data_IF_490046041959
#
_entry.id   IF_490046041959
#
_cell.length_a   1.000
_cell.length_b   1.000
_cell.length_c   1.000
_cell.angle_alpha   90.00
_cell.angle_beta   90.00
_cell.angle_gamma   90.00
#
_symmetry.space_group_name_H-M   'P 1'
#
loop_
_entity.id
_entity.type
_entity.pdbx_description
1 polymer ?
#
# COMPACT_ATOMS: atom_id res chain seq x y z
N UNK A 1 22.78 15.07 -66.30
CA UNK A 1 24.02 14.27 -65.32
C UNK A 1 22.87 13.12 -64.98
N UNK A 2 23.24 11.98 -65.54
CA UNK A 2 22.70 10.59 -64.36
C UNK A 2 22.68 9.52 -65.76
N UNK A 3 23.96 8.69 -66.32
CA UNK A 3 24.41 7.40 -66.62
C UNK A 3 25.19 6.97 -66.23
N UNK A 4 26.30 7.67 -64.98
CA UNK A 4 27.34 6.40 -65.02
C UNK A 4 27.24 5.95 -63.92
N UNK A 5 26.21 5.57 -62.82
CA UNK A 5 25.75 4.46 -61.68
C UNK A 5 25.79 3.37 -62.30
N UNK A 6 25.05 2.86 -63.58
CA UNK A 6 24.35 1.94 -64.07
C UNK A 6 25.86 1.35 -64.61
N UNK A 7 26.72 1.89 -65.20
CA UNK A 7 27.71 1.40 -66.38
C UNK A 7 28.62 1.42 -65.05
N UNK A 8 29.42 2.08 -63.95
CA UNK A 8 29.95 1.53 -63.12
C UNK A 8 29.80 -0.06 -62.13
N UNK A 9 28.41 0.17 -62.03
CA UNK A 9 28.53 -1.14 -61.23
C UNK A 9 29.06 -2.23 -61.86
N UNK A 10 28.44 -2.28 -63.03
CA UNK A 10 28.73 -3.66 -64.22
C UNK A 10 29.99 -3.98 -63.85
N UNK A 11 30.88 -2.71 -64.47
CA UNK A 11 32.26 -3.22 -64.49
C UNK A 11 33.11 -3.41 -63.16
N UNK A 12 32.55 -2.78 -61.87
CA UNK A 12 32.65 -3.64 -60.41
C UNK A 12 32.43 -5.08 -60.74
N UNK A 13 31.43 -5.13 -60.77
CA UNK A 13 30.91 -6.44 -60.76
C UNK A 13 31.81 -7.89 -61.46
N UNK A 14 32.42 -7.31 -62.59
CA UNK A 14 32.82 -7.83 -63.88
C UNK A 14 34.34 -7.99 -63.36
N UNK A 15 35.02 -6.63 -63.10
CA UNK A 15 36.39 -6.72 -61.66
C UNK A 15 36.42 -8.10 -60.45
N UNK A 16 35.55 -7.98 -59.91
CA UNK A 16 35.15 -8.69 -58.56
C UNK A 16 34.77 -9.82 -59.01
N UNK A 17 34.30 -10.15 -60.44
CA UNK A 17 34.28 -12.03 -60.17
C UNK A 17 35.36 -12.13 -61.05
N UNK A 18 35.98 -11.48 -61.90
CA UNK A 18 37.51 -11.65 -62.11
C UNK A 18 38.66 -11.88 -61.00
N UNK A 19 38.06 -11.19 -60.24
CA UNK A 19 39.25 -11.30 -58.86
C UNK A 19 39.03 -12.32 -57.83
N UNK A 20 37.51 -12.61 -58.13
CA UNK A 20 36.95 -13.94 -57.35
C UNK A 20 37.28 -14.85 -58.09
N UNK A 21 37.64 -15.18 -59.35
CA UNK A 21 37.87 -16.03 -60.36
C UNK A 21 39.44 -16.72 -60.07
N UNK A 22 40.48 -15.43 -59.51
CA UNK A 22 41.63 -15.70 -59.43
C UNK A 22 42.19 -16.04 -58.47
N UNK A 23 41.39 -15.30 -57.07
CA UNK A 23 41.75 -15.43 -55.40
C UNK A 23 40.99 -16.88 -55.32
N UNK A 24 39.94 -17.51 -55.50
CA UNK A 24 39.43 -18.30 -55.10
C UNK A 24 40.18 -20.07 -55.17
N UNK A 25 40.61 -20.17 -56.59
CA UNK A 25 41.30 -21.41 -56.73
C UNK A 25 42.51 -21.21 -56.22
N UNK A 26 43.12 -19.95 -55.73
CA UNK A 26 44.91 -20.08 -55.34
C UNK A 26 44.52 -20.39 -53.57
N UNK A 27 43.60 -19.56 -52.92
CA UNK A 27 42.70 -19.81 -51.54
C UNK A 27 42.45 -21.31 -51.13
N UNK A 28 41.70 -22.13 -52.08
CA UNK A 28 41.19 -23.33 -52.06
C UNK A 28 42.62 -24.40 -52.14
N UNK A 29 43.61 -23.98 -52.93
CA UNK A 29 44.42 -24.67 -53.10
C UNK A 29 45.31 -24.67 -52.28
N UNK A 30 45.59 -23.53 -50.96
CA UNK A 30 46.22 -23.19 -50.58
C UNK A 30 46.03 -23.68 -48.74
N UNK A 31 44.83 -24.06 -49.14
CA UNK A 31 43.76 -24.50 -47.48
C UNK A 31 44.24 -26.45 -47.48
N UNK A 32 43.68 -26.89 -49.03
CA UNK A 32 44.05 -28.15 -49.17
C UNK A 32 45.44 -28.63 -48.56
N UNK A 33 46.81 -28.27 -49.31
CA UNK A 33 48.22 -28.34 -48.65
C UNK A 33 48.12 -28.08 -47.81
N UNK A 34 47.15 -26.66 -46.58
CA UNK A 34 47.66 -26.99 -45.15
C UNK A 34 46.90 -28.35 -44.52
N UNK A 35 45.42 -28.83 -44.76
CA UNK A 35 45.01 -30.02 -44.37
C UNK A 35 45.71 -30.98 -44.82
N UNK A 36 46.39 -31.71 -45.92
CA UNK A 36 47.23 -32.39 -46.32
C UNK A 36 48.79 -32.33 -45.16
N UNK A 37 49.14 -31.28 -45.25
CA UNK A 37 50.57 -30.84 -44.51
C UNK A 37 50.06 -31.23 -43.03
N UNK A 38 49.11 -30.31 -42.54
CA UNK A 38 48.57 -31.48 -41.50
C UNK A 38 48.45 -32.71 -40.58
N UNK A 39 48.00 -33.43 -41.80
CA UNK A 39 47.74 -34.73 -41.67
C UNK A 39 49.01 -35.19 -41.82
N UNK A 40 50.01 -35.42 -42.64
CA UNK A 40 51.23 -35.73 -42.68
C UNK A 40 52.29 -35.54 -41.59
N UNK A 41 51.72 -34.28 -41.19
CA UNK A 41 52.60 -33.75 -40.00
C UNK A 41 52.26 -34.85 -38.84
N UNK A 42 51.17 -35.06 -38.60
CA UNK A 42 50.62 -35.62 -37.49
C UNK A 42 50.77 -37.36 -38.00
N UNK A 43 50.75 -37.69 -39.24
CA UNK A 43 51.08 -38.47 -39.64
C UNK A 43 53.07 -39.14 -38.67
N UNK A 44 53.51 -38.24 -39.32
CA UNK A 44 54.93 -38.39 -39.11
C UNK A 44 55.30 -37.63 -37.64
N UNK A 45 54.71 -36.78 -37.27
CA UNK A 45 54.69 -37.27 -35.54
C UNK A 45 53.69 -37.80 -34.92
N UNK A 46 53.19 -39.11 -35.02
CA UNK A 46 52.68 -40.12 -34.36
C UNK A 46 53.56 -41.39 -34.79
N UNK A 47 54.17 -41.37 -36.00
CA UNK A 47 55.75 -42.11 -36.33
C UNK A 47 56.79 -41.82 -35.34
N UNK A 48 56.85 -40.52 -35.27
CA UNK A 48 58.00 -40.29 -34.68
C UNK A 48 58.11 -40.10 -33.42
N UNK A 49 56.38 -40.01 -32.69
CA UNK A 49 56.06 -40.37 -31.60
C UNK A 49 56.25 -41.89 -31.27
N UNK A 50 55.54 -42.72 -32.07
CA UNK A 50 55.69 -44.29 -31.65
C UNK A 50 57.14 -44.61 -31.58
N UNK A 51 58.76 -43.90 -32.52
CA UNK A 51 59.72 -44.20 -32.59
C UNK A 51 60.15 -43.84 -31.40
N UNK A 52 60.00 -42.55 -30.88
CA UNK A 52 60.23 -41.78 -29.36
C UNK A 52 59.92 -42.31 -28.77
N UNK A 53 58.53 -43.24 -28.16
CA UNK A 53 57.98 -43.87 -27.36
C UNK A 53 58.42 -45.47 -27.01
N UNK A 54 59.62 -45.70 -27.92
CA UNK A 54 60.47 -46.91 -27.24
C UNK A 54 61.61 -47.03 -26.37
N UNK A 55 62.20 -45.95 -26.45
CA UNK A 55 63.60 -46.11 -25.43
C UNK A 55 63.20 -44.76 -24.36
N UNK A 56 62.68 -45.37 -23.69
CA UNK A 56 63.00 -44.69 -22.18
C UNK A 56 62.71 -45.85 -21.30
N UNK A 57 63.23 -45.99 -19.96
CA UNK A 57 63.19 -46.88 -18.84
C UNK A 57 62.21 -46.76 -18.22
N UNK A 58 61.36 -47.18 -17.39
CA UNK A 58 59.90 -47.45 -16.29
C UNK A 58 60.60 -46.10 -15.25
N UNK A 59 61.39 -46.31 -15.14
CA UNK A 59 62.06 -45.58 -13.57
C UNK A 59 61.43 -44.57 -13.39
N UNK A 60 62.42 -43.39 -15.30
CA UNK A 60 62.14 -42.54 -14.48
C UNK A 60 60.87 -41.51 -15.26
N UNK A 61 59.92 -42.79 -16.02
CA UNK A 61 58.33 -42.46 -16.06
C UNK A 61 57.33 -42.11 -14.80
N UNK A 62 57.83 -43.21 -13.86
CA UNK A 62 57.19 -42.89 -12.70
C UNK A 62 57.64 -41.61 -11.72
N UNK A 63 58.76 -41.42 -11.63
CA UNK A 63 59.17 -40.04 -11.08
C UNK A 63 58.71 -38.61 -11.96
N UNK A 64 59.07 -38.52 -12.80
CA UNK A 64 58.48 -37.53 -13.61
C UNK A 64 56.80 -37.65 -13.57
N UNK A 65 55.58 -38.66 -13.78
CA UNK A 65 54.66 -38.98 -13.38
C UNK A 65 54.29 -38.24 -12.22
N UNK A 66 54.99 -38.59 -11.06
CA UNK A 66 54.80 -38.64 -9.73
C UNK A 66 54.62 -37.06 -9.06
N UNK A 67 56.04 -36.56 -10.09
CA UNK A 67 56.12 -34.96 -9.69
C UNK A 67 54.93 -34.09 -10.35
N UNK A 68 54.73 -34.51 -11.70
CA UNK A 68 54.01 -33.72 -12.34
C UNK A 68 52.54 -33.94 -11.56
N UNK A 69 52.09 -35.20 -11.20
CA UNK A 69 51.08 -35.59 -10.81
C UNK A 69 50.78 -34.41 -9.30
N UNK A 70 51.97 -34.65 -8.71
CA UNK A 70 52.11 -33.69 -7.30
C UNK A 70 51.61 -32.38 -7.63
N UNK A 71 52.41 -31.71 -8.71
CA UNK A 71 52.02 -29.92 -9.20
C UNK A 71 50.85 -29.86 -9.67
N UNK A 72 50.32 -30.67 -10.57
CA UNK A 72 48.99 -30.59 -11.01
C UNK A 72 47.54 -30.64 -9.43
N UNK A 73 48.29 -31.72 -8.64
CA UNK A 73 47.30 -31.36 -7.59
C UNK A 73 47.28 -30.25 -6.72
N UNK A 74 48.53 -30.00 -6.88
CA UNK A 74 49.12 -28.38 -5.85
C UNK A 74 47.76 -27.33 -6.58
N UNK A 75 47.77 -27.54 -8.22
CA UNK A 75 46.99 -26.20 -8.75
C UNK A 75 45.64 -26.90 -8.36
N UNK A 76 45.01 -27.93 -8.74
CA UNK A 76 43.78 -28.15 -8.12
C UNK A 76 43.18 -27.94 -6.71
N UNK A 77 43.84 -27.85 -5.77
CA UNK A 77 43.93 -27.51 -4.58
C UNK A 77 44.31 -26.07 -4.28
N UNK A 78 44.93 -25.21 -5.13
CA UNK A 78 44.82 -24.07 -4.98
C UNK A 78 43.74 -23.39 -5.90
N UNK A 79 42.66 -23.99 -6.47
CA UNK A 79 41.28 -23.37 -7.59
C UNK A 79 40.52 -24.06 -6.69
N UNK A 80 40.75 -24.81 -5.96
CA UNK A 80 39.35 -25.19 -5.07
C UNK A 80 39.75 -24.17 -3.83
N UNK A 81 41.00 -23.93 -2.81
CA UNK A 81 40.64 -23.02 -1.97
C UNK A 81 40.55 -21.65 -2.82
N UNK A 82 40.52 -21.51 -3.94
CA UNK A 82 40.39 -19.83 -4.45
C UNK A 82 38.73 -20.17 -4.78
N UNK A 83 37.45 -21.17 -5.10
CA UNK A 83 36.58 -21.32 -5.14
C UNK A 83 36.24 -21.29 -4.38
N UNK A 84 36.14 -21.85 -2.64
CA UNK A 84 35.78 -22.24 -1.11
C UNK A 84 36.06 -20.66 -0.64
N UNK A 85 37.08 -19.81 -0.74
CA UNK A 85 37.09 -18.71 -0.39
C UNK A 85 36.49 -17.71 -1.17
N UNK A 86 36.03 -17.50 -2.24
CA UNK A 86 34.84 -16.54 -3.03
C UNK A 86 33.99 -17.29 -2.63
N UNK A 87 33.01 -18.74 -2.41
CA UNK A 87 31.89 -19.18 -1.80
C UNK A 87 31.91 -18.44 -0.11
N UNK A 88 32.72 -18.61 0.24
CA UNK A 88 32.75 -17.62 1.87
C UNK A 88 32.55 -16.14 1.65
N UNK A 89 33.40 -15.68 0.89
CA UNK A 89 33.30 -14.21 0.64
C UNK A 89 31.87 -13.75 -0.29
N UNK A 90 31.00 -14.66 -0.61
CA UNK A 90 29.90 -14.30 -1.03
C UNK A 90 28.80 -14.40 -0.37
N UNK A 91 28.90 -15.80 0.64
CA UNK A 91 27.91 -16.19 1.88
C UNK A 91 28.31 -14.70 3.35
N UNK A 92 29.18 -14.39 2.96
CA UNK A 92 29.41 -13.12 4.28
C UNK A 92 28.97 -11.86 3.86
N UNK A 93 29.13 -11.73 2.07
CA UNK A 93 28.42 -10.58 1.84
C UNK A 93 26.82 -10.63 1.83
N UNK A 94 26.23 -12.27 1.22
CA UNK A 94 25.06 -12.41 2.09
C UNK A 94 24.63 -11.67 3.35
N UNK A 95 25.42 -12.69 4.38
CA UNK A 95 24.88 -12.35 5.37
C UNK A 95 24.86 -10.41 5.59
N UNK A 96 25.44 -9.75 5.66
CA UNK A 96 26.07 -8.38 5.87
C UNK A 96 24.67 -7.85 5.25
N UNK A 97 23.92 -8.26 3.90
CA UNK A 97 22.78 -7.41 3.42
C UNK A 97 21.87 -7.64 3.96
N UNK A 98 21.78 -9.43 4.38
CA UNK A 98 20.60 -9.00 5.50
C UNK A 98 20.46 -8.63 6.78
N UNK A 99 21.61 -8.57 7.35
CA UNK A 99 21.69 -7.47 8.67
C UNK A 99 21.35 -6.04 8.46
N UNK A 100 21.89 -5.58 7.61
CA UNK A 100 21.38 -3.92 6.91
C UNK A 100 20.04 -4.11 6.81
N UNK A 101 19.73 -4.79 5.98
CA UNK A 101 18.05 -4.87 6.03
C UNK A 101 17.45 -5.26 7.09
N UNK A 102 17.87 -6.08 8.05
CA UNK A 102 16.89 -5.90 9.44
C UNK A 102 17.73 -4.68 10.07
N UNK A 103 18.55 -4.03 10.48
CA UNK A 103 19.25 -2.46 10.89
C UNK A 103 17.64 -1.37 10.13
N UNK A 104 17.96 -1.57 8.86
CA UNK A 104 16.66 -0.64 8.18
C UNK A 104 15.01 -1.22 8.46
N UNK A 105 14.87 -2.30 8.67
CA UNK A 105 13.87 -2.40 9.22
C UNK A 105 13.00 -2.09 10.94
N UNK A 106 14.51 -2.34 11.66
CA UNK A 106 14.13 -1.57 12.89
C UNK A 106 14.79 -0.16 12.87
N UNK A 107 14.99 0.46 12.44
CA UNK A 107 14.63 2.33 12.21
C UNK A 107 13.22 2.27 11.56
N UNK A 108 12.99 2.07 10.21
CA UNK A 108 11.94 1.86 10.24
C UNK A 108 10.71 1.94 11.10
N UNK A 109 11.08 0.76 12.12
CA UNK A 109 9.92 0.44 13.18
C UNK A 109 10.12 1.41 14.28
N UNK A 110 11.20 1.95 14.67
CA UNK A 110 11.42 2.86 15.52
C UNK A 110 11.01 4.06 15.17
N UNK A 111 10.82 4.54 13.77
CA UNK A 111 9.94 6.00 13.21
C UNK A 111 8.53 5.84 13.27
N UNK A 112 8.60 3.93 12.95
CA UNK A 112 6.66 4.28 13.00
C UNK A 112 5.86 4.15 14.42
N UNK A 113 6.78 3.60 15.40
CA UNK A 113 6.49 4.07 16.94
C UNK A 113 6.64 5.67 17.10
N UNK A 114 7.50 6.21 16.75
CA UNK A 114 7.24 7.54 16.98
C UNK A 114 6.51 8.36 16.24
N UNK A 115 5.64 8.02 15.17
CA UNK A 115 4.89 9.04 14.43
C UNK A 115 3.58 8.56 14.70
N UNK A 116 3.37 7.12 15.74
CA UNK A 116 1.89 6.78 16.25
C UNK A 116 2.23 7.29 17.24
N UNK A 117 3.38 7.41 18.41
CA UNK A 117 2.94 7.88 19.48
C UNK A 117 2.78 9.88 19.25
N UNK A 118 3.36 10.50 18.56
CA UNK A 118 2.92 11.73 18.06
C UNK A 118 1.53 11.87 17.41
N UNK A 119 0.85 10.69 16.83
CA UNK A 119 -0.48 11.32 16.06
C UNK A 119 -1.64 10.83 17.61
N UNK A 120 -1.26 10.29 18.46
CA UNK A 120 -1.91 9.73 19.54
C UNK A 120 -2.07 11.02 20.68
N UNK A 121 -0.42 11.83 20.60
CA UNK A 121 -0.75 12.55 21.54
C UNK A 121 -1.35 14.13 20.66
N UNK A 122 -1.42 14.14 18.92
CA UNK A 122 -1.93 15.20 18.96
C UNK A 122 -3.59 14.94 19.06
N UNK A 123 -3.50 13.90 19.05
CA UNK A 123 -5.44 13.09 19.00
C UNK A 123 -5.75 13.73 20.44
N UNK A 124 -4.63 13.59 21.06
CA UNK A 124 -5.34 14.13 23.05
C UNK A 124 -5.35 15.31 23.42
N UNK A 125 -4.50 15.91 22.47
CA UNK A 125 -4.75 17.19 22.80
C UNK A 125 -5.44 17.78 21.64
N UNK A 126 -5.92 17.91 20.92
CA UNK A 126 -7.53 18.22 19.99
C UNK A 126 -8.42 17.52 20.77
N UNK A 127 -8.55 16.27 21.28
CA UNK A 127 -9.25 16.44 22.68
C UNK A 127 -9.54 16.84 23.68
N UNK A 128 -8.29 17.23 24.39
CA UNK A 128 -8.30 18.29 25.12
C UNK A 128 -8.90 19.72 25.10
N UNK A 129 -8.16 19.96 23.83
CA UNK A 129 -8.65 21.64 23.15
C UNK A 129 -10.40 21.42 23.63
N UNK A 130 -10.93 20.36 22.57
CA UNK A 130 -12.65 20.24 22.76
C UNK A 130 -13.20 20.55 23.78
N UNK A 131 -12.48 19.69 24.93
CA UNK A 131 -13.27 19.49 25.95
C UNK A 131 -13.32 21.07 26.64
N UNK A 132 -11.53 21.97 26.69
CA UNK A 132 -11.80 23.57 27.07
C UNK A 132 -12.69 23.94 26.45
N UNK A 133 -13.28 23.96 25.08
CA UNK A 133 -13.71 24.52 24.61
C UNK A 133 -15.54 24.93 24.79
N UNK A 134 -15.33 23.70 24.91
CA UNK A 134 -17.23 22.79 26.12
C UNK A 134 -17.18 23.80 26.87
N UNK A 135 -15.65 23.49 27.69
CA UNK A 135 -16.14 24.02 29.12
C UNK A 135 -16.09 25.68 28.88
N UNK A 136 -16.01 25.89 28.20
CA UNK A 136 -16.03 27.60 27.96
C UNK A 136 -17.36 28.31 27.48
N UNK A 137 -17.82 27.44 26.74
CA UNK A 137 -19.54 27.05 25.84
C UNK A 137 -20.01 27.13 27.19
N UNK A 138 -20.09 26.08 28.39
CA UNK A 138 -20.87 26.08 29.54
C UNK A 138 -20.84 26.65 30.40
N UNK A 139 -19.52 27.05 30.71
CA UNK A 139 -19.47 29.14 31.69
C UNK A 139 -20.25 29.79 31.02
N UNK A 140 -20.34 30.26 29.86
CA UNK A 140 -20.40 31.29 29.11
C UNK A 140 -22.11 31.10 29.00
N UNK A 141 -22.87 30.07 28.77
CA UNK A 141 -24.48 29.42 29.05
C UNK A 141 -24.88 29.08 30.10
N UNK A 142 -23.97 29.32 31.33
CA UNK A 142 -24.46 28.78 32.90
C UNK A 142 -25.09 30.44 32.99
N UNK A 143 -26.10 30.23 32.68
CA UNK A 143 -26.95 31.96 33.58
C UNK A 143 -26.95 31.55 35.39
N UNK A 144 -26.17 32.38 35.76
CA UNK A 144 -26.25 32.06 37.07
C UNK A 144 -27.15 31.90 38.18
N UNK A 145 -28.14 30.61 37.74
CA UNK A 145 -29.44 30.43 38.81
C UNK A 145 -29.28 30.65 40.28
N UNK A 146 -29.71 32.23 40.10
CA UNK A 146 -29.56 32.50 41.44
C UNK A 146 -30.34 31.50 42.90
N UNK A 147 -29.79 31.11 43.84
CA UNK A 147 -30.26 30.32 44.67
C UNK A 147 -31.86 30.71 45.01
N UNK A 148 -33.16 29.36 45.51
CA UNK A 148 -34.28 29.69 45.68
C UNK A 148 -34.44 30.55 46.81
N UNK A 149 -33.23 30.25 47.76
CA UNK A 149 -32.73 31.18 49.13
C UNK A 149 -32.74 32.60 48.86
N UNK A 150 -31.69 33.17 47.80
CA UNK A 150 -31.13 34.56 47.53
C UNK A 150 -32.57 35.07 46.89
N UNK A 151 -33.26 34.41 45.33
CA UNK A 151 -34.59 34.76 45.53
C UNK A 151 -35.73 35.37 46.02
N UNK A 152 -35.95 34.40 47.28
CA UNK A 152 -36.69 34.50 48.33
C UNK A 152 -36.47 36.10 49.34
N UNK A 153 -35.41 36.20 49.55
CA UNK A 153 -34.64 37.02 50.27
C UNK A 153 -34.81 38.49 49.13
N UNK A 154 -34.77 38.81 48.29
CA UNK A 154 -35.14 39.44 47.34
C UNK A 154 -36.13 40.38 47.53
N UNK A 155 -37.12 39.09 46.95
CA UNK A 155 -38.81 38.91 46.86
C UNK A 155 -39.64 39.97 48.32
N UNK A 156 -38.62 39.27 49.55
CA UNK A 156 -39.29 39.94 50.93
C UNK A 156 -39.00 41.35 51.12
N UNK A 157 -37.15 41.83 50.61
CA UNK A 157 -36.61 43.07 50.45
C UNK A 157 -37.05 43.69 49.70
N UNK A 158 -37.82 43.54 48.79
CA UNK A 158 -38.78 44.43 47.70
C UNK A 158 -40.05 44.29 48.20
N UNK A 159 -40.46 43.47 48.75
CA UNK A 159 -42.07 43.54 49.54
C UNK A 159 -41.86 44.43 50.65
N UNK A 160 -41.08 44.16 51.68
CA UNK A 160 -41.02 45.28 52.76
C UNK A 160 -40.76 46.94 52.32
N UNK A 161 -39.32 46.75 51.73
CA UNK A 161 -39.17 48.47 50.96
C UNK A 161 -40.71 48.88 50.33
N UNK A 162 -41.19 48.12 49.33
CA UNK A 162 -42.80 48.84 49.05
C UNK A 162 -43.86 49.42 49.83
N UNK A 163 -44.04 48.39 51.34
CA UNK A 163 -44.76 48.81 52.29
C UNK A 163 -44.34 49.57 52.87
N UNK A 164 -42.97 49.66 53.67
CA UNK A 164 -42.39 50.72 54.04
C UNK A 164 -42.62 52.75 53.26
N UNK A 165 -42.56 52.12 51.43
CA UNK A 165 -42.88 53.21 50.93
C UNK A 165 -44.12 53.56 51.30
N UNK A 166 -45.09 52.40 50.72
CA UNK A 166 -46.80 52.98 50.99
C UNK A 166 -47.28 53.60 52.63
N UNK A 167 -46.56 53.14 53.65
CA UNK A 167 -46.80 53.67 55.01
C UNK A 167 -46.11 55.22 54.86
N UNK A 168 -44.98 55.50 54.28
CA UNK A 168 -44.15 56.54 54.12
C UNK A 168 -45.00 57.75 53.40
N UNK A 169 -45.69 57.34 52.44
CA UNK A 169 -47.01 58.22 51.60
C UNK A 169 -48.06 58.61 52.28
N UNK A 170 -48.53 57.63 52.91
CA UNK A 170 -49.73 57.99 53.82
C UNK A 170 -49.48 58.66 55.00
N UNK A 171 -47.99 58.24 55.53
CA UNK A 171 -47.72 59.13 56.33
C UNK A 171 -47.30 60.58 55.98
N UNK A 172 -47.24 60.75 54.71
CA UNK A 172 -46.77 62.48 54.05
C UNK A 172 -47.81 62.87 54.13
N UNK A 173 -49.02 62.27 53.28
CA UNK A 173 -50.39 62.82 53.31
C UNK A 173 -50.88 63.08 55.12
N UNK A 174 -50.87 62.33 55.58
CA UNK A 174 -51.47 62.49 57.12
C UNK A 174 -50.73 63.86 57.69
N UNK A 175 -49.17 63.77 57.81
CA UNK A 175 -48.15 64.85 58.28
C UNK A 175 -48.32 66.36 57.64
N UNK A 176 -48.80 66.00 56.23
CA UNK A 176 -49.12 67.72 55.47
C UNK A 176 -50.50 68.39 55.76
N UNK A 177 -51.50 67.23 56.46
CA UNK A 177 -52.73 67.85 57.06
C UNK A 177 -52.71 68.18 58.33
N UNK A 178 -51.75 67.34 59.50
CA UNK A 178 -51.26 67.82 60.60
C UNK A 178 -50.44 69.06 60.41
N UNK A 179 -49.69 69.39 59.46
CA UNK A 179 -48.85 70.41 59.32
C UNK A 179 -49.70 71.96 59.19
N UNK A 180 -50.44 71.80 58.58
CA UNK A 180 -51.94 72.75 58.28
C UNK A 180 -52.72 73.12 59.32
N UNK A 181 -53.00 72.31 60.16
CA UNK A 181 -53.97 72.16 61.68
C UNK A 181 -53.31 72.82 62.92
N UNK A 182 -52.05 71.84 62.88
CA UNK A 182 -51.65 72.18 64.06
C UNK A 182 -49.93 73.11 64.17
N UNK A 183 -49.22 72.89 62.86
CA UNK A 183 -47.89 73.53 62.94
C UNK A 183 -47.11 72.70 62.91
N UNK A 184 -47.31 70.97 63.45
CA UNK A 184 -46.83 70.16 63.66
C UNK A 184 -45.83 69.24 62.59
N UNK A 185 -44.76 69.72 62.00
CA UNK A 185 -44.02 69.44 61.30
C UNK A 185 -43.46 67.77 61.22
N UNK A 186 -43.02 67.43 62.54
CA UNK A 186 -42.19 66.07 62.80
C UNK A 186 -42.54 64.46 61.49
N UNK A 187 -44.21 64.55 61.70
CA UNK A 187 -44.48 63.47 61.09
C UNK A 187 -44.30 63.60 59.54
N UNK A 188 -44.30 64.87 58.59
CA UNK A 188 -44.16 65.29 57.49
C UNK A 188 -42.58 64.82 57.23
N UNK A 189 -41.84 65.57 57.81
CA UNK A 189 -40.37 65.56 57.87
C UNK A 189 -40.11 64.07 58.06
N UNK A 190 -40.56 63.14 58.75
CA UNK A 190 -40.27 61.97 58.96
C UNK A 190 -40.58 61.31 57.86
N UNK A 191 -42.10 61.21 57.11
CA UNK A 191 -42.50 60.53 56.18
C UNK A 191 -41.73 61.01 54.86
N UNK A 192 -40.95 62.13 55.10
CA UNK A 192 -40.56 62.46 53.56
C UNK A 192 -38.93 61.90 53.41
N UNK A 193 -38.53 61.40 54.80
CA UNK A 193 -37.33 60.62 55.15
C UNK A 193 -37.40 59.11 54.28
N UNK A 194 -38.32 58.66 54.95
CA UNK A 194 -39.13 57.00 54.79
C UNK A 194 -38.92 56.85 53.63
N UNK A 195 -39.74 57.61 52.61
CA UNK A 195 -39.67 57.12 51.20
C UNK A 195 -38.76 57.58 50.15
N UNK A 196 -37.97 58.57 50.72
CA UNK A 196 -36.54 58.72 50.32
C UNK A 196 -35.75 57.42 49.88
N UNK A 197 -35.47 57.01 51.24
CA UNK A 197 -34.65 56.41 51.42
C UNK A 197 -35.39 54.71 51.53
N UNK A 198 -36.69 54.27 50.89
CA UNK A 198 -37.01 53.28 50.69
C UNK A 198 -37.45 53.33 49.11
N UNK A 199 -37.03 54.46 48.50
CA UNK A 199 -36.65 54.19 46.84
C UNK A 199 -35.70 54.79 46.23
N UNK A 200 -34.74 55.15 46.90
CA UNK A 200 -33.17 54.86 46.67
C UNK A 200 -32.86 52.81 46.69
N UNK A 201 -33.57 52.77 47.67
CA UNK A 201 -33.26 51.15 48.45
C UNK A 201 -33.89 50.46 47.27
N UNK A 202 -35.29 50.64 46.81
CA UNK A 202 -35.73 49.98 45.43
C UNK A 202 -34.77 50.41 44.08
N UNK A 203 -34.03 51.50 44.08
CA UNK A 203 -33.73 51.61 42.88
C UNK A 203 -31.85 50.75 42.58
N UNK A 204 -31.59 50.86 44.03
CA UNK A 204 -30.68 49.99 44.10
C UNK A 204 -31.21 48.72 43.92
N UNK A 205 -32.10 47.95 44.75
CA UNK A 205 -32.46 46.49 44.19
C UNK A 205 -32.49 46.31 42.66
N UNK A 206 -33.35 47.47 41.98
CA UNK A 206 -33.79 47.44 40.53
C UNK A 206 -32.44 47.19 39.33
N UNK A 207 -31.09 47.72 40.10
CA UNK A 207 -30.27 47.75 38.84
C UNK A 207 -30.23 46.98 38.53
N UNK A 208 -30.01 46.71 37.02
CA UNK A 208 -29.31 45.36 36.76
C UNK A 208 -27.41 45.19 37.14
N UNK A 209 -27.65 43.83 38.07
CA UNK A 209 -26.33 43.62 37.66
C UNK A 209 -26.20 43.90 36.48
N UNK A 210 -25.48 44.38 35.42
CA UNK A 210 -24.76 44.86 33.87
C UNK A 210 -23.83 43.33 34.31
N UNK A 211 -24.36 42.52 34.19
CA UNK A 211 -23.73 41.12 33.72
C UNK A 211 -22.12 42.38 32.70
N UNK A 212 -21.14 41.97 33.37
CA UNK A 212 -19.32 42.69 32.77
C UNK A 212 -19.73 41.75 31.51
N UNK A 213 -20.44 41.88 30.62
CA UNK A 213 -19.97 40.79 29.13
C UNK A 213 -18.71 40.83 28.60
N UNK A 214 -18.26 40.11 29.05
CA UNK A 214 -16.70 39.79 28.58
C UNK A 214 -17.23 39.85 27.03
N UNK A 215 -16.74 40.76 26.31
CA UNK A 215 -17.01 41.04 24.88
C UNK A 215 -16.02 40.00 24.73
N UNK A 216 -17.01 38.44 24.02
CA UNK A 216 -16.04 37.56 23.21
C UNK A 216 -16.16 38.43 22.19
N UNK A 217 -13.97 37.82 21.29
CA UNK A 217 -13.94 38.15 20.29
C UNK A 217 -14.43 37.19 19.62
N UNK A 218 -15.63 37.91 18.49
CA UNK A 218 -16.14 37.35 17.27
C UNK A 218 -15.29 36.35 16.63
N UNK A 219 -14.70 35.34 16.59
CA UNK A 219 -13.80 34.10 15.17
C UNK A 219 -15.25 34.29 14.46
N UNK A 220 -14.87 35.18 13.34
CA UNK A 220 -15.95 34.96 12.06
C UNK A 220 -15.23 33.79 11.57
N UNK A 221 -15.43 32.57 11.58
CA UNK A 221 -15.28 31.24 10.81
C UNK A 221 -16.31 31.75 9.65
N UNK A 222 -15.49 32.12 8.71
CA UNK A 222 -15.83 32.38 7.56
C UNK A 222 -16.36 31.31 7.10
N UNK A 223 -17.61 30.68 6.80
CA UNK A 223 -18.37 29.81 6.37
C UNK A 223 -18.74 30.80 4.69
N UNK A 224 -17.68 29.91 4.02
CA UNK A 224 -17.28 30.00 2.65
C UNK A 224 -19.25 29.70 2.13
N UNK A 225 -19.75 30.84 2.18
CA UNK A 225 -21.18 30.55 1.75
C UNK A 225 -20.65 30.68 0.37
N UNK A 226 -21.16 29.15 -0.88
CA UNK A 226 -21.32 29.70 -1.99
C UNK A 226 -22.04 30.81 -2.71
N UNK A 227 -21.01 31.64 -3.58
CA UNK A 227 -22.26 32.92 -4.01
C UNK A 227 -23.30 32.23 -4.81
N UNK A 228 -24.14 33.12 -4.21
CA UNK A 228 -25.17 32.90 -5.10
C UNK A 228 -24.83 33.43 -6.46
N UNK A 229 -25.19 32.28 -7.28
CA UNK A 229 -24.90 32.50 -8.88
C UNK A 229 -26.24 32.91 -9.47
N UNK A 230 -25.99 34.24 -10.07
CA UNK A 230 -27.10 35.00 -10.42
C UNK A 230 -26.94 34.42 -12.61
N UNK A 231 -27.89 34.29 -12.91
CA UNK A 231 -28.34 33.50 -14.51
C UNK A 231 -28.69 34.91 -15.31
N UNK A 232 -28.64 36.01 -14.53
CA UNK A 232 -29.28 37.18 -15.29
C UNK A 232 -28.33 37.59 -16.00
N UNK A 233 -26.87 37.84 -15.27
CA UNK A 233 -25.95 38.17 -15.99
C UNK A 233 -24.91 37.79 -17.35
N UNK A 234 -25.06 36.95 -17.62
CA UNK A 234 -25.21 35.64 -18.90
C UNK A 234 -25.59 35.26 -19.97
N UNK A 235 -26.75 36.05 -19.93
CA UNK A 235 -27.51 35.83 -21.45
C UNK A 235 -27.31 36.77 -23.00
N UNK A 236 -25.78 37.17 -23.02
CA UNK A 236 -25.46 38.10 -23.86
C UNK A 236 -24.72 37.13 -25.05
N UNK A 237 -24.82 36.01 -25.00
CA UNK A 237 -24.45 35.00 -25.50
C UNK A 237 -26.08 34.89 -26.92
N UNK A 238 -25.06 35.19 -28.02
CA UNK A 238 -25.84 35.32 -29.40
C UNK A 238 -26.53 33.97 -29.57
N UNK A 239 -28.23 33.66 -29.66
CA UNK A 239 -29.20 32.80 -29.75
C UNK A 239 -28.26 31.67 -30.54
N UNK A 240 -28.00 32.41 -32.01
CA UNK A 240 -27.36 31.08 -33.09
C UNK A 240 -26.23 30.30 -32.09
N UNK A 241 -24.99 30.82 -31.01
CA UNK A 241 -23.74 30.03 -30.85
C UNK A 241 -25.18 28.89 -29.69
N UNK A 242 -26.33 29.24 -28.89
CA UNK A 242 -26.63 28.62 -28.49
C UNK A 242 -27.50 27.38 -29.00
N UNK A 243 -27.85 27.14 -30.50
CA UNK A 243 -28.06 26.20 -31.27
C UNK A 243 -26.92 25.37 -31.74
N UNK A 244 -26.02 25.91 -31.87
CA UNK A 244 -24.54 24.81 -32.12
C UNK A 244 -24.22 23.95 -31.02
N UNK A 245 -24.69 24.33 -29.81
CA UNK A 245 -23.89 23.79 -28.33
C UNK A 245 -25.24 22.54 -29.12
N UNK A 246 -25.17 21.55 -29.46
CA UNK A 246 -25.37 20.37 -28.90
C UNK A 246 -25.93 19.86 -27.92
N UNK A 247 -26.59 19.52 -26.94
CA UNK A 247 -27.29 18.68 -25.76
C UNK A 247 -26.12 17.68 -25.52
N UNK A 248 -25.26 17.74 -24.86
CA UNK A 248 -24.12 16.65 -24.56
C UNK A 248 -25.04 16.04 -23.46
N UNK A 249 -25.57 14.75 -23.06
CA UNK A 249 -25.57 14.16 -21.36
C UNK A 249 -24.72 13.96 -21.12
N UNK A 250 -24.87 15.18 -19.67
CA UNK A 250 -23.77 14.96 -19.04
C UNK A 250 -23.73 13.84 -18.22
N UNK A 251 -22.72 12.85 -17.96
CA UNK A 251 -22.13 11.49 -17.19
C UNK A 251 -22.98 11.48 -16.15
N UNK A 252 -23.32 10.53 -15.31
CA UNK A 252 -23.66 10.18 -13.90
C UNK A 252 -22.64 10.47 -13.34
N UNK A 253 -22.37 10.94 -11.98
CA UNK A 253 -21.44 11.02 -11.19
C UNK A 253 -21.10 9.45 -10.73
N UNK A 254 -19.83 9.30 -10.34
CA UNK A 254 -19.23 7.62 -9.99
C UNK A 254 -19.95 7.63 -8.87
N UNK A 255 -20.42 6.66 -7.99
CA UNK A 255 -21.09 6.34 -7.09
C UNK A 255 -20.06 6.34 -5.68
N UNK A 256 -20.78 6.98 -4.80
CA UNK A 256 -19.16 7.44 -3.81
C UNK A 256 -18.33 6.43 -3.22
N UNK A 257 -18.85 4.70 -3.29
CA UNK A 257 -18.56 4.26 -2.90
C UNK A 257 -17.20 3.58 -3.70
N UNK A 258 -16.68 4.53 -4.67
CA UNK A 258 -15.57 3.91 -5.95
C UNK A 258 -15.21 4.89 -5.94
N UNK A 259 -15.44 6.30 -5.20
CA UNK A 259 -14.60 7.68 -5.16
C UNK A 259 -13.77 7.43 -3.17
N UNK A 260 -12.66 7.58 -3.67
CA UNK A 260 -11.27 7.55 -2.61
C UNK A 260 -11.87 8.60 -1.67
N UNK A 261 -11.91 8.21 -0.30
CA UNK A 261 -11.40 9.35 0.90
C UNK A 261 -13.27 9.48 1.44
N UNK A 262 -14.24 8.84 0.62
CA UNK A 262 -15.61 9.03 1.28
C UNK A 262 -15.73 8.04 2.34
N UNK A 263 -17.20 8.50 2.76
CA UNK A 263 -17.70 7.73 4.05
C UNK A 263 -17.82 6.27 3.75
N UNK A 264 -18.58 6.06 2.25
CA UNK A 264 -19.58 5.08 1.45
C UNK A 264 -18.01 4.07 1.21
N UNK A 265 -17.56 4.69 0.53
CA UNK A 265 -15.88 3.89 0.26
C UNK A 265 -15.23 3.41 1.37
N UNK A 266 -15.35 3.79 2.71
CA UNK A 266 -14.58 3.31 3.94
C UNK A 266 -15.68 2.47 4.55
N UNK A 267 -16.72 2.71 4.24
CA UNK A 267 -17.57 1.37 4.96
C UNK A 267 -17.51 0.23 4.01
N UNK A 268 -17.26 0.19 2.57
CA UNK A 268 -17.52 -1.11 1.92
C UNK A 268 -15.77 -1.75 2.22
N UNK A 269 -14.96 -0.92 2.37
CA UNK A 269 -13.46 -1.55 2.47
C UNK A 269 -13.72 -2.36 3.78
N UNK A 270 -14.25 -1.79 5.04
CA UNK A 270 -14.90 -2.72 5.94
C UNK A 270 -15.73 -3.99 5.86
N UNK A 271 -16.08 -3.68 4.83
CA UNK A 271 -17.04 -5.09 4.56
C UNK A 271 -16.12 -6.00 4.35
N UNK A 272 -15.17 -5.99 3.40
CA UNK A 272 -14.28 -6.33 2.33
C UNK A 272 -13.15 -6.77 3.51
N UNK A 273 -12.68 -6.51 4.40
CA UNK A 273 -11.87 -6.86 5.39
C UNK A 273 -12.43 -7.60 6.59
N UNK A 274 -13.45 -7.59 6.51
CA UNK A 274 -14.68 -8.52 7.66
C UNK A 274 -14.35 -9.82 6.98
N UNK A 275 -14.93 -9.50 5.67
CA UNK A 275 -15.11 -10.62 4.80
C UNK A 275 -13.70 -11.72 4.70
N UNK A 276 -12.45 -10.82 4.63
CA UNK A 276 -11.20 -11.41 4.13
C UNK A 276 -10.67 -12.51 5.61
N UNK A 277 -11.07 -11.42 6.72
CA UNK A 277 -10.99 -12.06 8.40
C UNK A 277 -11.84 -13.59 8.20
N UNK A 278 -12.57 -13.37 8.26
CA UNK A 278 -13.19 -15.30 7.73
C UNK A 278 -12.52 -15.79 7.19
N UNK A 279 -12.60 -15.64 6.08
CA UNK A 279 -11.78 -16.67 5.26
C UNK A 279 -10.38 -17.11 5.34
N UNK A 280 -9.71 -15.83 6.12
CA UNK A 280 -8.57 -16.78 6.60
C UNK A 280 -8.75 -17.29 8.28
N UNK A 281 -9.87 -16.74 8.77
CA UNK A 281 -10.16 -17.94 9.80
C UNK A 281 -10.80 -19.87 9.69
N UNK A 282 -11.77 -19.55 7.83
CA UNK A 282 -11.74 -20.70 7.33
C UNK A 282 -10.84 -21.91 7.35
N UNK A 283 -9.83 -20.98 6.65
CA UNK A 283 -8.57 -21.25 6.46
C UNK A 283 -7.59 -22.04 7.67
N UNK A 284 -7.45 -21.27 8.52
CA UNK A 284 -6.96 -22.04 9.42
C UNK A 284 -7.79 -22.83 10.42
N UNK A 285 -8.96 -23.00 10.33
CA UNK A 285 -9.48 -24.16 10.55
C UNK A 285 -9.28 -25.15 9.65
N UNK A 286 -9.29 -25.09 8.20
CA UNK A 286 -9.11 -26.68 7.39
C UNK A 286 -7.55 -26.85 8.03
N UNK A 287 -6.95 -26.23 8.26
CA UNK A 287 -5.26 -26.75 8.47
C UNK A 287 -5.39 -27.14 9.93
N UNK A 288 -5.91 -26.70 10.81
CA UNK A 288 -6.04 -27.19 11.91
C UNK A 288 -6.76 -28.94 11.93
N UNK A 289 -7.82 -28.89 11.02
CA UNK A 289 -8.17 -30.15 10.53
C UNK A 289 -7.39 -31.21 9.59
N UNK A 290 -7.04 -30.68 9.21
CA UNK A 290 -5.57 -31.26 7.85
C UNK A 290 -4.46 -31.75 8.75
N UNK A 291 -3.95 -30.77 9.96
CA UNK A 291 -3.18 -31.58 10.97
C UNK A 291 -3.78 -32.52 11.81
N UNK A 292 -4.77 -32.78 12.18
CA UNK A 292 -5.31 -33.66 12.90
C UNK A 292 -5.60 -34.78 12.45
N UNK A 293 -6.30 -34.75 10.87
CA UNK A 293 -6.21 -36.13 10.12
C UNK A 293 -4.96 -36.52 9.49
N UNK A 294 -3.71 -35.53 9.75
CA UNK A 294 -2.84 -36.18 8.95
C UNK A 294 -1.29 -37.40 10.27
N UNK A 295 -1.15 -38.53 9.78
CA UNK A 295 -0.87 -39.24 10.41
C UNK A 295 0.60 -38.92 11.20
N UNK A 296 0.73 -39.24 12.25
CA UNK A 296 2.48 -38.85 13.04
C UNK A 296 3.23 -39.43 12.14
N UNK A 297 3.85 -38.59 10.98
CA UNK A 297 5.10 -38.53 10.33
C UNK A 297 6.08 -39.08 11.36
N UNK A 298 6.44 -40.66 11.58
CA UNK A 298 7.67 -40.88 11.98
C UNK A 298 8.83 -39.99 11.94
N UNK A 299 9.42 -39.55 12.55
CA UNK A 299 10.65 -38.35 12.64
C UNK A 299 11.25 -39.96 12.10
N UNK A 300 11.63 -39.77 10.65
CA UNK A 300 12.97 -40.69 10.14
C UNK A 300 14.21 -40.13 10.87
N UNK A 301 14.91 -41.01 11.72
CA UNK A 301 15.88 -40.92 12.01
C UNK A 301 16.88 -41.32 10.65
N UNK A 302 18.34 -40.51 10.56
CA UNK A 302 18.83 -40.94 9.38
C UNK A 302 19.74 -42.55 9.41
N UNK A 303 18.99 -42.88 8.66
CA UNK A 303 19.59 -44.45 9.00
C UNK A 303 20.86 -44.34 7.85
N UNK A 304 21.44 -44.90 8.48
CA UNK A 304 22.96 -45.31 7.86
C UNK A 304 22.80 -46.28 7.44
N UNK A 305 23.23 -45.59 6.14
CA UNK A 305 22.85 -46.87 4.54
C UNK A 305 24.57 -47.74 4.86
N UNK A 306 23.71 -49.18 4.95
CA UNK A 306 24.46 -50.27 4.84
C UNK A 306 24.98 -50.68 3.44
N UNK A 307 26.32 -51.07 3.28
CA UNK A 307 26.44 -51.43 2.08
C UNK A 307 26.41 -53.22 1.85
N UNK A 308 25.82 -53.19 0.81
CA UNK A 308 25.12 -54.09 0.34
C UNK A 308 26.37 -55.04 -0.51
N UNK A 309 27.16 -55.83 0.01
CA UNK A 309 27.98 -56.66 -0.59
C UNK A 309 27.28 -57.45 -1.99
N UNK A 310 27.53 -57.44 -2.90
CA UNK A 310 26.93 -58.20 -4.06
C UNK A 310 28.07 -59.05 -4.34
N UNK A 311 27.75 -60.47 -4.27
CA UNK A 311 28.81 -61.41 -5.31
C UNK A 311 29.09 -61.03 -6.52
N UNK A 312 30.31 -61.46 -7.23
CA UNK A 312 31.20 -61.67 -8.16
C UNK A 312 30.65 -62.47 -8.83
N UNK A 313 30.03 -62.49 -9.98
CA UNK A 313 30.08 -63.12 -11.33
C UNK A 313 30.10 -62.72 -12.52
N UNK A 314 31.35 -63.26 -12.90
CA UNK A 314 32.49 -62.98 -14.17
C UNK A 314 31.23 -62.59 -15.70
N UNK A 315 31.63 -61.41 -16.40
CA UNK A 315 31.91 -61.88 -17.32
C UNK A 315 32.23 -60.71 -18.61
N UNK A 316 33.62 -60.25 -18.89
CA UNK A 316 34.24 -59.56 -20.00
C UNK A 316 34.05 -58.16 -20.52
N UNK A 317 34.74 -57.68 -20.28
CA UNK A 317 35.50 -56.39 -21.25
C UNK A 317 35.83 -56.33 -22.94
N UNK A 318 35.82 -55.45 -23.35
CA UNK A 318 36.41 -53.98 -23.54
C UNK A 318 35.36 -53.22 -24.17
N UNK A 319 35.99 -51.64 -24.78
CA UNK A 319 35.88 -51.04 -24.37
C UNK A 319 35.00 -49.47 -25.41
N UNK A 320 34.29 -48.67 -25.01
CA UNK A 320 34.84 -47.21 -25.49
C UNK A 320 33.87 -46.19 -24.69
N UNK A 321 34.08 -44.70 -24.10
CA UNK A 321 34.20 -43.82 -24.90
C UNK A 321 32.65 -42.97 -24.12
N UNK A 322 33.35 -42.20 -22.99
CA UNK A 322 31.83 -41.05 -22.21
C UNK A 322 32.60 -40.12 -23.30
N UNK A 323 31.40 -39.58 -23.99
CA UNK A 323 31.51 -37.93 -24.03
C UNK A 323 30.03 -36.83 -24.16
N UNK A 324 29.98 -36.52 -22.72
CA UNK A 324 29.40 -35.22 -22.59
C UNK A 324 28.54 -34.83 -24.14
N UNK A 325 27.75 -33.75 -23.56
CA UNK A 325 27.05 -32.86 -24.21
C UNK A 325 26.94 -32.53 -25.79
N UNK A 326 25.75 -31.29 -26.00
CA UNK A 326 25.48 -31.13 -27.50
C UNK A 326 26.07 -30.30 -27.88
N UNK A 327 26.11 -29.64 -29.27
CA UNK A 327 24.98 -28.67 -28.97
C UNK A 327 24.38 -28.38 -30.67
N UNK A 328 23.09 -27.23 -30.40
CA UNK A 328 22.22 -26.90 -31.37
C UNK A 328 21.71 -27.65 -32.49
N UNK A 329 20.56 -27.17 -32.72
CA UNK A 329 20.02 -27.02 -33.79
C UNK A 329 18.30 -26.75 -33.68
N UNK A 330 17.94 -25.83 -34.26
CA UNK A 330 16.37 -25.48 -34.99
C UNK A 330 15.60 -26.01 -35.70
N UNK A 331 14.97 -26.91 -35.88
CA UNK A 331 13.91 -26.76 -36.64
C UNK A 331 13.07 -27.95 -36.59
N UNK A 332 11.40 -27.55 -36.22
CA UNK A 332 10.31 -27.39 -37.54
C UNK A 332 9.75 -28.85 -37.55
N UNK A 333 8.02 -28.59 -37.44
CA UNK A 333 7.51 -29.91 -37.48
C UNK A 333 7.08 -30.88 -37.26
N UNK A 334 6.04 -31.31 -36.53
CA UNK A 334 5.19 -32.29 -37.12
C UNK A 334 4.91 -32.82 -35.76
N UNK A 335 2.92 -32.90 -36.00
CA UNK A 335 2.78 -34.07 -35.38
C UNK A 335 2.07 -34.55 -33.97
N UNK A 336 0.90 -33.83 -33.80
CA UNK A 336 -0.02 -33.98 -32.34
C UNK A 336 -0.19 -35.88 -32.33
N UNK A 337 0.24 -36.53 -31.48
CA UNK A 337 -0.34 -37.81 -31.51
C UNK A 337 -0.89 -37.23 -29.81
N UNK A 338 -2.32 -37.53 -29.91
CA UNK A 338 -3.04 -37.77 -28.18
C UNK A 338 -2.67 -38.89 -27.34
N UNK A 339 -2.14 -38.43 -26.16
CA UNK A 339 -2.31 -39.68 -25.14
C UNK A 339 -3.17 -39.19 -24.68
N UNK A 340 -4.35 -39.97 -24.67
CA UNK A 340 -5.45 -40.21 -24.37
C UNK A 340 -5.14 -40.72 -22.20
N UNK A 341 -4.78 -39.72 -21.83
CA UNK A 341 -5.05 -40.22 -20.27
C UNK A 341 -6.07 -40.23 -19.64
N UNK A 342 -6.52 -41.18 -19.08
CA UNK A 342 -7.55 -41.91 -18.66
C UNK A 342 -8.17 -41.16 -17.38
N UNK A 343 -8.75 -39.46 -16.86
CA UNK A 343 -8.88 -39.05 -15.89
C UNK A 343 -9.31 -40.07 -14.89
N UNK A 344 -8.46 -39.39 -13.53
CA UNK A 344 -8.49 -40.13 -12.69
C UNK A 344 -9.90 -39.29 -11.81
N UNK A 345 -10.38 -40.47 -11.07
CA UNK A 345 -11.41 -40.29 -10.39
C UNK A 345 -11.60 -39.39 -10.07
N UNK A 346 -9.90 -38.78 -9.36
CA UNK A 346 -10.43 -37.39 -7.84
C UNK A 346 -10.16 -36.22 -8.22
N UNK A 347 -10.02 -36.34 -9.97
CA UNK A 347 -9.28 -34.72 -10.77
C UNK A 347 -10.42 -34.13 -10.68
N UNK A 348 -11.50 -34.69 -9.98
CA UNK A 348 -13.06 -33.61 -9.92
C UNK A 348 -13.23 -33.12 -8.16
N UNK A 349 -12.66 -34.00 -7.40
CA UNK A 349 -12.53 -33.60 -6.16
C UNK A 349 -11.95 -31.94 -5.63
N UNK A 350 -12.91 -31.52 -5.80
CA UNK A 350 -12.96 -30.07 -5.11
C UNK A 350 -13.01 -28.62 -6.14
N UNK A 351 -13.40 -29.70 -7.56
CA UNK A 351 -14.20 -28.37 -8.72
C UNK A 351 -15.44 -28.43 -8.24
N UNK A 352 -15.57 -27.03 -8.24
CA UNK A 352 -17.58 -26.96 -8.06
C UNK A 352 -17.73 -26.44 -9.57
N UNK A 353 -18.19 -27.76 -10.13
CA UNK A 353 -18.94 -27.13 -11.51
C UNK A 353 -19.70 -25.60 -11.31
N UNK A 354 -19.45 -24.91 -12.39
CA UNK A 354 -19.93 -23.61 -12.19
C UNK A 354 -21.89 -23.76 -12.00
N UNK A 355 -22.11 -23.08 -11.19
CA UNK A 355 -23.07 -23.27 -10.92
C UNK A 355 -23.78 -23.01 -12.09
N UNK A 356 -24.82 -23.41 -12.45
CA UNK A 356 -25.72 -22.49 -13.32
C UNK A 356 -27.07 -21.75 -13.04
N UNK A 357 -26.66 -20.73 -12.40
CA UNK A 357 -26.47 -19.29 -11.87
C UNK A 357 -27.59 -18.78 -13.35
N UNK A 358 -28.88 -19.54 -13.67
CA UNK A 358 -29.82 -19.50 -14.39
C UNK A 358 -30.42 -17.52 -14.16
N UNK A 359 -29.58 -16.92 -14.95
CA UNK A 359 -29.43 -15.63 -15.56
C UNK A 359 -31.32 -15.65 -15.67
N UNK A 360 -32.47 -15.27 -15.20
CA UNK A 360 -33.79 -15.53 -15.54
C UNK A 360 -33.53 -14.39 -16.78
N UNK A 361 -33.83 -14.56 -17.72
CA UNK A 361 -33.84 -13.66 -18.98
C UNK A 361 -35.04 -12.49 -18.57
N UNK A 362 -34.48 -11.30 -18.41
CA UNK A 362 -35.25 -10.41 -17.74
C UNK A 362 -36.74 -10.11 -18.74
N UNK A 363 -35.66 -9.95 -20.34
CA UNK A 363 -36.59 -9.80 -21.68
C UNK A 363 -37.84 -10.56 -21.47
N UNK A 364 -37.50 -11.75 -20.92
CA UNK A 364 -38.58 -12.63 -21.64
C UNK A 364 -39.53 -12.24 -20.36
N UNK A 365 -39.47 -12.11 -19.26
CA UNK A 365 -40.29 -11.52 -18.22
C UNK A 365 -41.24 -10.14 -18.31
N UNK A 366 -40.60 -9.25 -19.33
CA UNK A 366 -40.77 -7.97 -19.11
C UNK A 366 -41.60 -7.82 -20.45
N UNK A 367 -41.56 -9.08 -21.17
CA UNK A 367 -42.17 -9.37 -23.05
C UNK A 367 -43.87 -10.23 -22.82
N UNK A 368 -43.66 -11.06 -21.45
CA UNK A 368 -44.97 -11.40 -20.83
C UNK A 368 -45.66 -10.49 -20.26
N UNK A 369 -44.75 -9.95 -19.32
CA UNK A 369 -45.93 -8.79 -18.64
C UNK A 369 -46.78 -7.96 -19.93
N UNK A 370 -45.81 -6.96 -20.86
CA UNK A 370 -46.34 -6.38 -21.96
C UNK A 370 -47.27 -6.96 -22.80
N UNK A 371 -47.61 -8.63 -23.00
CA UNK A 371 -48.62 -9.43 -23.47
C UNK A 371 -49.59 -9.58 -22.67
N UNK A 372 -49.50 -8.95 -21.11
CA UNK A 372 -51.22 -9.25 -19.98
C UNK A 372 -51.29 -8.07 -19.51
N UNK A 373 -51.13 -7.15 -20.26
CA UNK A 373 -51.56 -5.75 -19.83
C UNK A 373 -52.36 -5.12 -21.64
#
# INVERSE_FOLDING_TARGET
MNGDVMGGGVVVALAAALWLAYLVPVWLRRREYLATERNAVRLQQTLRILAETSELPDEVRLEATARTVAEQQRILRRSEQKTLAAARAEAAAHARREQALAEERRRAAEEAERAAAEAIALERAARAAAAQRARVLATSTSRPALSPQRRRRLRRARGLSTLVLVAGLIGLVSGTVLLFETGAWLLAAASVGAVALSGWMLGRLARPERATGVAQPLVRTSVVAPELYDDAQHDDVPVQERLRQSWTPRPLPKPLHLSPGTVAAAAMASVDAAAELRRAAARAEFERKAAEVAPPTPVAAPVPLRAVERPVAESTAPPAVASAVAPVAASVAASATAATTVPSRYASMGILDEADTGSMDLDAVLRRRRAAS
#
